data_IF_728256270463
#
_entry.id   IF_728256270463
#
_cell.length_a   1.000
_cell.length_b   1.000
_cell.length_c   1.000
_cell.angle_alpha   90.00
_cell.angle_beta   90.00
_cell.angle_gamma   90.00
#
_symmetry.space_group_name_H-M   'P 1'
#
loop_
_entity.id
_entity.type
_entity.pdbx_description
1 polymer ?
#
# COMPACT_ATOMS: atom_id res chain seq x y z
N UNK A 1 -19.65 6.80 4.10
CA UNK A 1 -18.60 5.37 4.71
C UNK A 1 -18.20 5.62 3.45
N UNK A 2 -16.43 5.80 3.20
CA UNK A 2 -15.46 5.29 2.43
C UNK A 2 -15.34 3.67 2.03
N UNK A 3 -16.34 3.47 1.05
CA UNK A 3 -16.29 2.24 0.81
C UNK A 3 -15.27 1.86 -0.63
N UNK A 4 -13.96 1.85 0.21
CA UNK A 4 -12.95 1.07 -0.81
C UNK A 4 -12.78 0.11 -0.93
N UNK A 5 -12.64 -0.44 -2.42
CA UNK A 5 -11.80 -1.51 -2.75
C UNK A 5 -10.79 -2.29 -2.07
N UNK A 6 -10.22 -1.86 -1.03
CA UNK A 6 -8.98 -2.35 -1.03
C UNK A 6 -9.27 -3.78 0.11
N UNK A 7 -9.96 -4.10 1.05
CA UNK A 7 -10.28 -4.65 1.86
C UNK A 7 -10.83 -6.43 1.22
N UNK A 8 -11.81 -5.95 -0.22
CA UNK A 8 -11.66 -6.68 -1.05
C UNK A 8 -10.71 -7.45 -2.11
N UNK A 9 -10.21 -6.84 -2.23
CA UNK A 9 -9.16 -6.44 -2.91
C UNK A 9 -7.46 -7.86 -2.68
N UNK A 10 -7.81 -7.78 -0.82
CA UNK A 10 -6.96 -8.32 0.05
C UNK A 10 -7.30 -9.67 0.28
N UNK A 11 -8.63 -9.98 0.19
CA UNK A 11 -9.16 -11.13 0.44
C UNK A 11 -9.22 -11.88 -1.06
N UNK A 12 -8.94 -11.56 -2.01
CA UNK A 12 -8.70 -12.14 -3.21
C UNK A 12 -7.29 -12.63 -3.62
N UNK A 13 -6.48 -11.57 -3.23
CA UNK A 13 -5.17 -12.10 -3.06
C UNK A 13 -4.83 -13.00 -2.40
N UNK A 14 -5.04 -13.05 -1.05
CA UNK A 14 -5.59 -14.59 0.07
C UNK A 14 -5.92 -15.26 -0.38
N UNK A 15 -7.01 -15.52 -1.52
CA UNK A 15 -7.93 -16.48 -1.56
C UNK A 15 -6.99 -17.74 -2.93
N UNK A 16 -5.90 -16.77 -3.43
CA UNK A 16 -4.89 -17.02 -4.67
C UNK A 16 -4.07 -17.55 -3.97
N UNK A 17 -3.72 -17.80 -2.35
CA UNK A 17 -2.66 -18.21 -1.54
C UNK A 17 -1.31 -17.18 -1.48
N UNK A 18 -1.82 -15.74 -1.96
CA UNK A 18 -0.95 -14.68 -1.60
C UNK A 18 -0.76 -14.52 -0.35
N UNK A 19 0.09 -13.89 0.76
CA UNK A 19 0.18 -12.85 1.99
C UNK A 19 0.52 -11.90 1.24
N UNK A 20 -0.80 -10.89 2.35
CA UNK A 20 -0.46 -9.51 2.17
C UNK A 20 0.02 -8.88 3.27
N UNK A 21 1.16 -8.19 3.45
CA UNK A 21 0.98 -7.54 4.56
C UNK A 21 1.69 -5.67 4.07
N UNK A 22 0.49 -5.27 5.43
CA UNK A 22 0.31 -4.09 5.81
C UNK A 22 1.52 -3.43 6.65
N UNK A 23 2.17 -2.18 5.77
CA UNK A 23 2.80 -1.24 6.55
C UNK A 23 2.29 0.03 6.75
N UNK A 24 1.87 0.90 7.80
CA UNK A 24 1.78 2.30 7.52
C UNK A 24 1.66 2.96 9.06
N UNK A 25 1.30 4.03 8.95
CA UNK A 25 1.61 5.49 10.01
C UNK A 25 0.60 6.13 9.87
N UNK A 26 0.34 5.81 11.50
CA UNK A 26 -0.88 6.99 12.25
C UNK A 26 -0.71 7.04 13.67
N UNK A 27 -1.21 8.35 13.93
CA UNK A 27 -0.83 8.96 15.37
C UNK A 27 -2.56 8.76 15.50
N UNK A 28 -3.82 8.49 14.95
CA UNK A 28 -4.72 8.47 15.32
C UNK A 28 -5.00 7.21 15.60
N UNK A 29 -5.50 7.04 17.27
CA UNK A 29 -6.49 5.56 17.26
C UNK A 29 -7.78 5.23 16.87
N UNK A 30 -8.10 6.22 16.18
CA UNK A 30 -9.31 6.01 15.70
C UNK A 30 -9.24 5.17 14.37
N UNK A 31 -8.33 5.18 13.77
CA UNK A 31 -7.93 4.64 12.66
C UNK A 31 -7.09 3.37 12.48
N UNK A 32 -6.94 2.81 14.00
CA UNK A 32 -6.65 1.54 14.38
C UNK A 32 -7.09 0.40 14.16
N UNK A 33 -8.86 0.15 14.49
CA UNK A 33 -9.81 -0.31 13.72
C UNK A 33 -9.81 -0.17 12.79
N UNK A 34 -9.68 0.66 11.67
CA UNK A 34 -9.92 0.57 10.30
C UNK A 34 -8.76 -0.13 9.69
N UNK A 35 -7.34 0.14 10.35
CA UNK A 35 -6.63 -1.22 9.34
C UNK A 35 -6.83 -2.80 9.71
N UNK A 36 -7.43 -3.02 10.90
CA UNK A 36 -7.24 -4.02 11.44
C UNK A 36 -8.35 -4.44 10.37
N UNK A 37 -9.71 -3.79 10.06
CA UNK A 37 -10.79 -4.13 9.38
C UNK A 37 -10.48 -4.67 7.79
N UNK A 38 -9.17 -3.73 7.25
CA UNK A 38 -8.56 -4.47 5.60
C UNK A 38 -8.18 -5.70 5.76
N UNK A 39 -8.03 -6.47 6.84
CA UNK A 39 -7.77 -7.64 6.82
C UNK A 39 -6.54 -8.55 6.67
N UNK A 40 -5.67 -7.59 5.98
CA UNK A 40 -4.09 -8.17 5.86
C UNK A 40 -3.36 -9.15 6.74
N UNK A 41 -2.82 -9.94 6.19
CA UNK A 41 -2.24 -11.06 7.39
C UNK A 41 -1.56 -11.20 8.10
N UNK A 42 -0.84 -9.79 7.76
CA UNK A 42 0.03 -9.28 9.17
C UNK A 42 -0.06 -7.11 8.71
N UNK A 43 -0.29 -7.06 9.47
CA UNK A 43 -0.09 -5.58 9.87
C UNK A 43 0.52 -4.62 10.65
N UNK A 44 1.70 -3.73 10.65
CA UNK A 44 2.69 -3.13 11.37
C UNK A 44 2.50 -1.66 11.42
N UNK A 45 2.24 -0.96 12.48
CA UNK A 45 2.35 0.37 12.17
C UNK A 45 3.56 1.48 13.06
N UNK A 46 3.79 1.95 12.37
CA UNK A 46 5.38 2.70 12.57
C UNK A 46 5.62 4.12 11.82
N UNK A 47 6.48 4.83 12.37
CA UNK A 47 6.97 5.84 11.47
C UNK A 47 7.81 5.51 9.96
N UNK A 48 6.98 6.01 8.94
CA UNK A 48 7.31 5.66 7.61
C UNK A 48 8.56 6.79 6.68
N UNK A 49 9.19 6.39 6.17
CA UNK A 49 10.67 7.09 5.59
C UNK A 49 10.24 8.10 4.78
N UNK A 50 9.20 7.86 4.48
CA UNK A 50 8.14 8.64 3.23
C UNK A 50 6.82 8.65 3.15
N UNK A 51 5.79 9.58 2.89
CA UNK A 51 4.31 9.95 2.48
C UNK A 51 3.45 9.34 1.25
N UNK A 52 5.06 8.33 0.77
CA UNK A 52 4.37 7.87 -0.85
C UNK A 52 3.87 6.56 -0.46
N UNK A 53 3.16 6.07 -1.35
CA UNK A 53 2.48 4.79 -1.28
C UNK A 53 3.13 3.58 -2.18
N UNK A 54 3.63 2.64 -1.80
CA UNK A 54 4.17 1.38 -2.71
C UNK A 54 3.36 0.57 -2.31
N UNK A 55 3.27 -0.37 -3.20
CA UNK A 55 3.21 -2.08 -3.38
C UNK A 55 4.07 -2.33 -4.01
N UNK A 56 4.31 -3.71 -3.60
CA UNK A 56 5.43 -4.60 -4.38
C UNK A 56 4.83 -5.99 -4.53
N UNK A 57 4.86 -6.30 -5.50
CA UNK A 57 4.37 -8.13 -5.61
C UNK A 57 5.72 -8.71 -6.00
N UNK A 58 6.20 -9.97 -5.33
CA UNK A 58 7.18 -10.09 -5.63
C UNK A 58 6.85 -10.95 -7.15
N UNK A 59 8.31 -10.90 -7.41
CA UNK A 59 8.76 -11.74 -9.00
C UNK A 59 7.54 -10.90 -10.04
N UNK A 60 6.64 -9.83 -9.78
CA UNK A 60 6.02 -9.43 -10.35
C UNK A 60 5.99 -7.48 -11.42
N UNK A 61 5.66 -6.85 -9.96
CA UNK A 61 5.94 -5.62 -9.88
C UNK A 61 5.95 -4.63 -9.19
N UNK A 62 6.24 -3.68 -9.37
CA UNK A 62 6.55 -2.89 -8.28
C UNK A 62 5.96 -1.08 -8.83
N UNK A 63 5.03 -0.94 -7.68
CA UNK A 63 4.00 0.60 -7.93
C UNK A 63 4.45 1.43 -7.08
N UNK A 64 4.89 2.48 -6.99
CA UNK A 64 5.18 3.52 -6.37
C UNK A 64 4.10 4.26 -6.66
N UNK A 65 4.09 5.60 -5.77
CA UNK A 65 3.22 6.93 -6.04
C UNK A 65 5.07 7.88 -5.99
N UNK A 66 4.71 9.23 -6.42
CA UNK A 66 5.53 9.99 -6.23
C UNK A 66 5.24 10.67 -4.75
N UNK A 67 5.45 11.88 -4.51
CA UNK A 67 5.73 12.61 -3.48
C UNK A 67 4.61 13.39 -3.33
N UNK A 68 3.25 12.77 -2.38
CA UNK A 68 1.73 12.76 -2.46
C UNK A 68 1.85 13.81 -1.68
N UNK A 69 1.30 15.15 -1.35
CA UNK A 69 0.77 15.87 -0.31
C UNK A 69 -0.13 15.41 0.27
N UNK A 70 -0.25 15.63 1.56
CA UNK A 70 -1.04 15.10 2.86
C UNK A 70 -2.68 15.21 2.67
N UNK A 71 -3.27 15.94 1.38
CA UNK A 71 -4.13 15.60 1.07
C UNK A 71 -4.31 15.19 -0.44
N UNK A 72 -5.02 14.03 -0.51
CA UNK A 72 -5.51 13.33 -1.71
C UNK A 72 -6.07 14.12 -2.71
N UNK A 73 -5.91 14.79 -3.77
CA UNK A 73 -6.61 15.87 -5.00
C UNK A 73 -6.50 14.61 -5.78
N UNK A 74 -8.10 13.99 -5.98
CA UNK A 74 -7.94 13.33 -7.38
C UNK A 74 -8.07 14.11 -8.87
N UNK A 75 -7.74 15.25 -8.67
CA UNK A 75 -8.09 16.13 -10.12
C UNK A 75 -6.57 16.82 -10.26
N UNK A 76 -5.23 16.46 -9.04
CA UNK A 76 -3.88 16.75 -8.78
C UNK A 76 -3.31 16.66 -10.40
N UNK A 77 -3.13 17.19 -11.59
CA UNK A 77 -2.59 16.58 -12.90
C UNK A 77 -1.01 16.41 -12.18
N UNK A 78 -0.41 17.10 -11.60
CA UNK A 78 0.94 16.75 -11.25
C UNK A 78 1.57 15.34 -10.26
N UNK A 79 0.41 14.72 -10.20
CA UNK A 79 1.07 13.47 -9.43
C UNK A 79 1.46 12.29 -10.37
N UNK A 80 2.16 11.73 -10.09
CA UNK A 80 3.16 11.29 -10.78
C UNK A 80 3.35 9.55 -10.08
N UNK A 81 3.19 8.47 -10.93
CA UNK A 81 3.23 6.94 -10.68
C UNK A 81 4.77 6.27 -11.20
N UNK A 82 5.27 5.51 -10.62
CA UNK A 82 6.78 5.23 -10.55
C UNK A 82 5.69 3.22 -10.91
N UNK A 83 5.51 2.84 -12.02
CA UNK A 83 5.38 1.58 -12.63
C UNK A 83 6.71 0.67 -13.16
N UNK A 84 6.85 -0.03 -12.22
CA UNK A 84 8.07 -1.34 -12.92
C UNK A 84 7.52 -2.40 -12.98
N UNK A 85 8.26 -3.58 -14.04
CA UNK A 85 8.48 -4.89 -13.54
C UNK A 85 10.09 -5.36 -13.67
N UNK A 86 10.80 -4.68 -13.52
CA UNK A 86 12.23 -4.58 -13.42
C UNK A 86 12.58 -5.36 -11.99
N UNK A 87 12.88 -6.75 -12.42
CA UNK A 87 13.16 -7.68 -11.27
C UNK A 87 14.23 -7.12 -10.00
N UNK A 88 15.27 -6.56 -10.73
CA UNK A 88 16.36 -6.28 -9.75
C UNK A 88 15.72 -4.93 -8.73
N UNK A 89 14.94 -4.00 -8.95
CA UNK A 89 14.10 -3.13 -8.13
C UNK A 89 13.38 -3.82 -7.34
N UNK A 90 12.07 -5.28 -8.31
CA UNK A 90 11.51 -5.82 -6.96
C UNK A 90 12.36 -6.23 -6.12
N UNK A 91 13.31 -7.03 -6.20
CA UNK A 91 14.01 -8.02 -5.51
C UNK A 91 14.30 -6.59 -4.06
N UNK A 92 15.34 -5.79 -4.66
CA UNK A 92 15.79 -5.22 -3.76
C UNK A 92 14.57 -4.17 -2.88
N UNK A 93 13.49 -4.47 -3.18
CA UNK A 93 12.49 -3.48 -2.43
C UNK A 93 11.88 -4.77 -1.61
N UNK A 94 11.60 -6.46 -2.08
CA UNK A 94 10.67 -7.11 -1.54
C UNK A 94 12.12 -7.79 -0.23
N UNK A 95 13.24 -7.88 -0.47
CA UNK A 95 14.16 -8.54 0.60
C UNK A 95 13.79 -7.75 1.67
#
# INVERSE_FOLDING_TARGET
MYHSMIPEKIKICQQNGCKVFLLTETKSENLLPLIHRLGADESRIGKLPSKSRMIVESESQLIMSGSIKESMNLNDENDSILYTNSSEMINNMFS
#
